data_IF_871333571087
#
_entry.id   IF_871333571087
#
_cell.length_a   1.000
_cell.length_b   1.000
_cell.length_c   1.000
_cell.angle_alpha   90.00
_cell.angle_beta   90.00
_cell.angle_gamma   90.00
#
_symmetry.space_group_name_H-M   'P 1'
#
loop_
_entity.id
_entity.type
_entity.pdbx_description
1 polymer ?
#
# COMPACT_ATOMS: atom_id res chain seq x y z
N UNK A 1 45.85 -64.60 18.68
CA UNK A 1 44.16 -64.16 18.62
C UNK A 1 43.86 -62.60 18.87
N UNK A 2 44.13 -62.03 17.48
CA UNK A 2 43.76 -60.45 17.52
C UNK A 2 42.04 -59.91 17.51
N UNK A 3 41.61 -59.44 18.58
CA UNK A 3 40.37 -58.48 18.48
C UNK A 3 40.30 -57.99 17.77
N UNK A 4 39.69 -57.44 16.85
CA UNK A 4 39.47 -55.85 16.03
C UNK A 4 38.28 -55.34 16.67
N UNK A 5 38.40 -54.33 17.05
CA UNK A 5 37.20 -53.61 17.47
C UNK A 5 37.24 -52.61 16.73
N UNK A 6 35.49 -52.72 15.74
CA UNK A 6 35.16 -52.25 14.60
C UNK A 6 34.14 -51.40 15.47
N UNK A 7 34.52 -49.73 15.93
CA UNK A 7 34.12 -48.52 16.12
C UNK A 7 33.37 -47.77 15.25
N UNK A 8 32.17 -48.35 15.26
CA UNK A 8 31.28 -47.61 14.09
C UNK A 8 30.74 -46.25 14.40
N UNK A 9 31.24 -45.08 13.95
CA UNK A 9 31.18 -43.66 14.06
C UNK A 9 29.45 -43.72 13.28
N UNK A 10 28.38 -43.22 14.22
CA UNK A 10 27.61 -43.14 13.73
C UNK A 10 27.51 -41.74 13.46
N UNK A 11 27.57 -40.66 12.05
CA UNK A 11 27.54 -39.40 11.96
C UNK A 11 26.05 -39.13 11.88
N UNK A 12 25.66 -38.65 12.88
CA UNK A 12 23.96 -37.75 13.16
C UNK A 12 23.99 -36.88 12.39
N UNK A 13 23.50 -36.71 10.92
CA UNK A 13 23.45 -35.63 9.75
C UNK A 13 22.24 -34.95 10.80
N UNK A 14 22.94 -33.25 11.33
CA UNK A 14 22.01 -32.32 12.13
C UNK A 14 21.50 -31.77 10.34
N UNK A 15 20.26 -31.89 9.71
CA UNK A 15 19.55 -31.35 8.76
C UNK A 15 19.05 -30.16 10.04
N UNK A 16 20.08 -29.20 9.60
CA UNK A 16 19.63 -27.35 10.03
C UNK A 16 18.65 -26.94 8.77
N UNK A 17 17.35 -27.06 9.00
CA UNK A 17 16.38 -26.65 8.33
C UNK A 17 16.35 -24.83 8.55
N UNK A 18 17.21 -24.02 7.67
CA UNK A 18 17.43 -22.87 7.42
C UNK A 18 16.05 -22.33 7.38
N UNK A 19 14.88 -21.82 8.46
CA UNK A 19 13.89 -21.13 8.39
C UNK A 19 14.56 -19.32 7.63
N UNK A 20 14.40 -19.73 6.62
CA UNK A 20 14.19 -18.15 5.92
C UNK A 20 13.28 -17.39 6.10
N UNK A 21 13.51 -16.36 7.57
CA UNK A 21 12.41 -15.27 7.91
C UNK A 21 12.60 -14.44 6.56
N UNK A 22 11.89 -14.41 5.88
CA UNK A 22 11.57 -13.46 5.10
C UNK A 22 11.49 -11.85 5.50
N UNK A 23 12.48 -11.49 6.18
CA UNK A 23 12.60 -10.07 6.66
C UNK A 23 11.45 -8.84 5.82
N UNK A 24 10.61 -8.38 6.06
CA UNK A 24 9.72 -7.70 5.43
C UNK A 24 10.56 -6.56 5.11
N UNK A 25 10.73 -5.98 3.66
CA UNK A 25 11.60 -5.10 3.51
C UNK A 25 10.60 -3.71 3.60
N UNK A 26 10.87 -2.45 3.75
CA UNK A 26 10.00 -1.37 3.56
C UNK A 26 10.65 -1.40 2.27
N UNK A 27 9.90 -0.77 1.53
CA UNK A 27 10.13 -0.76 -0.36
C UNK A 27 9.47 0.85 -0.38
N UNK A 28 10.70 1.34 -1.08
CA UNK A 28 11.66 2.71 -1.65
C UNK A 28 10.76 2.98 -3.01
N UNK A 29 11.01 4.26 -3.48
CA UNK A 29 10.60 4.28 -5.03
C UNK A 29 11.92 3.62 -5.50
N UNK A 30 11.71 3.30 -6.99
CA UNK A 30 12.40 2.39 -7.80
C UNK A 30 12.24 0.87 -7.43
N UNK A 31 11.93 0.35 -6.51
CA UNK A 31 11.91 -0.78 -5.49
C UNK A 31 10.74 -2.22 -6.57
N UNK A 32 10.72 -3.14 -6.48
CA UNK A 32 10.05 -3.84 -7.00
C UNK A 32 9.04 -4.72 -5.50
N UNK A 33 7.96 -4.57 -5.45
CA UNK A 33 6.74 -5.04 -4.58
C UNK A 33 7.21 -6.89 -4.98
N UNK A 34 6.80 -7.69 -4.09
CA UNK A 34 6.33 -8.97 -4.26
C UNK A 34 5.44 -9.04 -4.95
N UNK A 35 4.69 -10.41 -5.26
CA UNK A 35 3.43 -10.56 -6.04
C UNK A 35 2.52 -10.57 -5.10
N UNK A 36 2.00 -10.05 -4.13
CA UNK A 36 1.08 -9.97 -2.97
C UNK A 36 -0.13 -10.25 -3.52
N UNK A 37 -0.74 -11.78 -2.89
CA UNK A 37 -2.04 -11.36 -2.93
C UNK A 37 -2.68 -10.32 -1.83
N UNK A 38 -3.69 -9.79 -2.63
CA UNK A 38 -4.66 -8.65 -2.02
C UNK A 38 -6.05 -9.58 -1.44
N UNK A 39 -6.24 -9.26 -0.27
CA UNK A 39 -7.48 -9.92 0.71
C UNK A 39 -8.04 -9.12 1.28
N UNK A 40 -8.96 -9.66 2.51
CA UNK A 40 -9.90 -9.07 3.28
C UNK A 40 -10.48 -7.58 2.45
N UNK A 41 -10.91 -7.89 1.29
CA UNK A 41 -12.22 -6.82 0.94
C UNK A 41 -13.39 -6.15 1.28
N UNK A 42 -13.89 -4.94 1.56
CA UNK A 42 -14.36 -4.79 2.49
C UNK A 42 -15.69 -5.00 1.04
N UNK A 43 -16.91 -5.79 2.60
CA UNK A 43 -18.21 -6.56 2.05
C UNK A 43 -17.89 -7.54 0.66
N UNK A 44 -16.44 -8.30 0.63
CA UNK A 44 -16.36 -9.12 -0.10
C UNK A 44 -15.16 -9.89 0.33
N UNK A 45 -15.67 -10.60 1.41
CA UNK A 45 -14.12 -11.42 2.30
C UNK A 45 -13.59 -12.49 1.71
N UNK A 46 -14.58 -13.13 0.36
CA UNK A 46 -13.61 -14.15 -0.30
C UNK A 46 -13.12 -14.07 -1.21
N UNK A 47 -12.97 -12.63 -1.72
CA UNK A 47 -12.18 -11.68 -2.91
C UNK A 47 -10.64 -11.62 -2.14
N UNK A 48 -10.09 -12.47 -3.76
CA UNK A 48 -8.15 -12.87 -3.56
C UNK A 48 -7.82 -12.58 -4.84
N UNK A 49 -6.99 -12.03 -4.91
CA UNK A 49 -6.16 -11.19 -6.55
C UNK A 49 -4.98 -11.38 -6.25
N UNK A 50 -3.81 -11.90 -6.75
CA UNK A 50 -2.70 -11.16 -7.21
C UNK A 50 -2.21 -9.57 -7.69
N UNK A 51 -1.13 -8.50 -7.25
CA UNK A 51 -1.00 -7.55 -8.02
C UNK A 51 -0.89 -7.87 -9.57
N UNK A 52 -0.21 -9.29 -9.75
CA UNK A 52 0.26 -9.14 -11.07
C UNK A 52 -1.27 -9.73 -11.84
N UNK A 53 -2.70 -9.71 -11.28
CA UNK A 53 -3.85 -9.94 -12.11
C UNK A 53 -4.52 -8.68 -12.70
N UNK A 54 -3.87 -7.67 -11.76
CA UNK A 54 -4.62 -6.51 -11.94
C UNK A 54 -4.00 -5.70 -13.60
N UNK A 55 -4.53 -6.12 -14.53
CA UNK A 55 -4.40 -5.73 -16.05
C UNK A 55 -4.15 -4.78 -16.07
N UNK A 56 -3.78 -3.43 -15.23
CA UNK A 56 -3.61 -2.43 -15.86
C UNK A 56 -2.00 -1.75 -16.07
N UNK A 57 -2.01 -0.51 -16.05
CA UNK A 57 -0.97 0.45 -16.37
C UNK A 57 0.15 0.73 -14.77
N UNK A 58 -1.15 1.18 -13.91
CA UNK A 58 -0.76 2.03 -12.99
C UNK A 58 -1.41 1.14 -11.86
N UNK A 59 -0.93 0.98 -10.83
CA UNK A 59 -1.88 0.77 -9.40
C UNK A 59 -1.68 1.72 -8.56
N UNK A 60 -2.60 2.78 -8.25
CA UNK A 60 -2.59 3.18 -6.81
C UNK A 60 -3.24 2.58 -5.38
N UNK A 61 -2.59 2.50 -4.61
CA UNK A 61 -2.76 2.37 -2.99
C UNK A 61 -2.92 3.41 -2.29
N UNK A 62 -4.21 3.20 -1.94
CA UNK A 62 -4.81 4.95 -1.61
C UNK A 62 -4.61 4.33 0.31
N UNK A 63 -3.89 4.95 0.67
CA UNK A 63 -3.93 4.67 2.44
C UNK A 63 -4.84 5.76 3.05
N UNK A 64 -5.51 5.19 3.66
CA UNK A 64 -6.72 6.18 4.60
C UNK A 64 -7.03 5.19 5.78
N UNK A 65 -7.66 6.25 6.58
CA UNK A 65 -8.24 5.97 8.18
C UNK A 65 -9.61 6.53 7.71
N UNK A 66 -10.28 5.89 9.17
CA UNK A 66 -12.19 6.39 9.32
C UNK A 66 -12.07 7.57 9.78
N UNK A 67 -10.48 8.62 11.05
CA UNK A 67 -10.87 9.76 11.16
C UNK A 67 -10.44 10.51 10.75
N UNK A 68 -9.99 10.22 9.12
CA UNK A 68 -9.09 11.35 8.25
C UNK A 68 -9.95 12.04 7.45
N UNK A 69 -10.30 13.17 7.76
CA UNK A 69 -11.22 13.65 7.15
C UNK A 69 -10.96 14.30 5.90
N UNK A 70 -9.87 14.43 5.35
CA UNK A 70 -9.20 14.58 3.94
C UNK A 70 -8.97 14.21 3.00
N UNK A 71 -9.14 12.12 3.61
CA UNK A 71 -8.69 11.14 2.98
C UNK A 71 -10.70 10.85 2.58
N UNK A 72 -11.63 11.27 3.74
CA UNK A 72 -12.69 11.17 3.05
C UNK A 72 -13.59 12.12 2.06
N UNK A 73 -13.15 12.83 2.34
CA UNK A 73 -13.31 14.24 1.19
C UNK A 73 -12.95 14.34 0.06
N UNK A 74 -11.54 13.34 -0.12
CA UNK A 74 -11.23 12.90 -1.48
C UNK A 74 -11.24 11.67 -2.14
N UNK A 75 -12.30 11.18 -1.76
CA UNK A 75 -13.08 9.60 -2.29
C UNK A 75 -13.78 9.84 -3.58
N UNK A 76 -14.83 10.91 -3.59
CA UNK A 76 -15.42 11.29 -5.18
C UNK A 76 -14.29 11.79 -5.88
N UNK A 77 -13.27 12.28 -5.31
CA UNK A 77 -12.20 12.51 -6.57
C UNK A 77 -11.54 11.33 -6.85
N UNK A 78 -11.51 10.53 -5.45
CA UNK A 78 -10.48 9.19 -6.79
C UNK A 78 -11.65 8.24 -7.58
N UNK A 79 -12.87 8.39 -6.98
CA UNK A 79 -13.97 7.64 -7.89
C UNK A 79 -14.19 7.88 -9.07
N UNK A 80 -13.84 9.59 -9.73
CA UNK A 80 -14.20 9.78 -10.74
C UNK A 80 -12.77 9.66 -11.66
N UNK A 81 -11.53 9.75 -11.20
CA UNK A 81 -10.24 9.27 -11.57
C UNK A 81 -10.13 7.71 -12.12
N UNK A 82 -10.69 6.99 -11.38
CA UNK A 82 -10.88 5.86 -11.46
C UNK A 82 -11.82 5.61 -12.63
N UNK A 83 -12.99 6.22 -12.80
CA UNK A 83 -13.71 5.74 -14.04
C UNK A 83 -13.22 6.58 -15.13
N UNK A 84 -12.59 7.61 -15.02
CA UNK A 84 -11.77 8.49 -16.33
C UNK A 84 -10.81 7.34 -16.96
N UNK A 85 -10.01 6.89 -15.76
CA UNK A 85 -9.16 6.01 -16.63
C UNK A 85 -9.07 4.30 -16.38
N UNK A 86 -10.46 3.97 -16.03
CA UNK A 86 -10.73 2.70 -16.11
C UNK A 86 -9.92 1.22 -16.04
N UNK A 87 -9.30 1.28 -17.56
CA UNK A 87 -8.69 0.55 -18.08
C UNK A 87 -6.93 0.55 -18.16
N UNK A 88 -6.69 1.58 -17.61
CA UNK A 88 -5.58 2.01 -17.62
C UNK A 88 -4.71 2.42 -16.21
N UNK A 89 -5.72 2.00 -14.75
CA UNK A 89 -5.21 2.64 -13.51
C UNK A 89 -6.57 1.49 -12.86
N UNK A 90 -5.72 1.11 -11.82
CA UNK A 90 -6.44 0.29 -10.65
C UNK A 90 -6.26 1.27 -9.18
N UNK A 91 -7.25 1.94 -8.73
CA UNK A 91 -7.12 2.76 -7.05
C UNK A 91 -7.55 1.73 -6.48
N UNK A 92 -7.22 1.56 -5.15
CA UNK A 92 -7.51 1.00 -4.31
C UNK A 92 -7.19 1.25 -2.87
N UNK A 93 -8.43 1.80 -2.03
CA UNK A 93 -8.39 2.16 -0.67
C UNK A 93 -7.97 1.08 0.19
N UNK A 94 -6.83 1.48 0.69
CA UNK A 94 -6.38 0.64 1.89
C UNK A 94 -6.53 1.22 3.44
N UNK A 95 -6.92 0.18 4.56
CA UNK A 95 -7.15 0.63 5.77
C UNK A 95 -6.99 -0.66 6.67
N UNK A 96 -6.31 0.18 7.78
CA UNK A 96 -5.86 -1.00 8.99
C UNK A 96 -7.70 -0.99 9.85
N UNK A 97 -8.41 -0.09 9.44
CA UNK A 97 -10.05 -0.49 9.89
C UNK A 97 -10.82 -1.24 9.56
N UNK A 98 -11.70 -2.00 11.08
CA UNK A 98 -12.03 -3.05 10.47
C UNK A 98 -12.95 -3.02 9.86
N UNK A 99 -13.82 -3.68 9.48
CA UNK A 99 -15.79 -4.16 8.57
C UNK A 99 -16.52 -2.65 9.54
N UNK A 100 -16.29 -3.45 10.89
CA UNK A 100 -17.18 -2.30 11.51
C UNK A 100 -17.11 -0.83 11.79
N UNK A 101 -16.03 -0.46 11.68
CA UNK A 101 -15.70 1.24 11.72
C UNK A 101 -15.95 1.62 10.64
N UNK A 102 -15.68 0.83 9.28
CA UNK A 102 -15.87 1.38 7.98
C UNK A 102 -17.12 1.33 7.85
N UNK A 103 -18.37 0.50 8.32
CA UNK A 103 -20.17 0.49 8.03
C UNK A 103 -20.22 1.78 8.70
N UNK A 104 -19.71 1.70 10.21
CA UNK A 104 -19.74 2.84 11.03
C UNK A 104 -19.91 4.16 10.14
N UNK A 105 -18.79 4.61 9.76
CA UNK A 105 -18.50 5.79 9.36
C UNK A 105 -19.14 5.82 8.01
N UNK A 106 -19.74 5.22 6.96
CA UNK A 106 -20.48 5.11 6.13
C UNK A 106 -21.85 5.12 6.11
N UNK A 107 -22.43 4.67 6.91
CA UNK A 107 -23.61 5.02 7.68
C UNK A 107 -24.01 6.42 8.71
N UNK A 108 -22.82 7.10 8.86
CA UNK A 108 -23.06 8.11 9.36
C UNK A 108 -22.52 9.71 8.68
N UNK A 109 -22.20 9.34 7.15
CA UNK A 109 -21.54 10.32 6.32
C UNK A 109 -22.66 10.96 5.71
N UNK A 110 -22.83 12.47 4.79
CA UNK A 110 -23.80 11.98 3.69
C UNK A 110 -22.67 11.74 2.19
N UNK A 111 -21.45 11.35 2.30
CA UNK A 111 -20.66 10.90 1.45
C UNK A 111 -20.85 9.48 0.77
N UNK A 112 -21.29 9.22 -0.22
CA UNK A 112 -21.40 8.08 -1.14
C UNK A 112 -20.54 7.60 -0.90
N UNK A 113 -20.34 6.12 -0.10
CA UNK A 113 -19.38 5.05 -0.57
C UNK A 113 -18.98 5.20 -1.94
N UNK A 114 -17.35 5.03 -2.41
CA UNK A 114 -16.85 5.12 -3.63
C UNK A 114 -16.97 3.56 -3.94
N UNK A 115 -17.01 3.72 -5.37
CA UNK A 115 -17.05 2.44 -6.41
C UNK A 115 -15.63 1.58 -6.14
N UNK A 116 -14.58 1.86 -5.38
CA UNK A 116 -13.43 1.66 -5.38
C UNK A 116 -13.00 0.47 -4.61
N UNK A 117 -12.46 -0.25 -5.42
CA UNK A 117 -12.05 -1.36 -3.60
C UNK A 117 -11.31 -1.02 -2.75
N UNK A 118 -11.76 -1.77 -1.86
CA UNK A 118 -11.93 -1.80 -0.13
C UNK A 118 -10.81 -2.83 0.62
N UNK A 119 -9.17 -2.35 0.97
CA UNK A 119 -8.82 -3.36 1.36
C UNK A 119 -8.94 -3.18 3.31
N UNK A 120 -9.43 -3.63 3.89
CA UNK A 120 -9.68 -3.47 5.46
C UNK A 120 -8.48 -4.31 6.32
N UNK A 121 -8.65 -4.11 7.54
CA UNK A 121 -7.99 -4.54 8.57
C UNK A 121 -6.60 -5.18 7.80
N UNK A 122 -5.56 -4.34 7.14
CA UNK A 122 -4.59 -4.70 6.57
C UNK A 122 -3.43 -4.57 7.16
N UNK A 123 -2.91 -5.65 7.13
CA UNK A 123 -1.43 -5.60 7.76
C UNK A 123 -0.07 -6.15 7.25
N UNK A 124 -0.34 -6.19 5.69
CA UNK A 124 0.75 -6.39 4.64
C UNK A 124 1.11 -5.06 4.16
N UNK A 125 -0.17 -4.26 3.41
CA UNK A 125 0.74 -3.26 2.69
C UNK A 125 1.22 -2.49 3.59
N UNK A 126 0.85 -1.98 4.70
CA UNK A 126 1.55 -1.09 5.75
C UNK A 126 2.78 -1.75 5.98
N UNK A 127 3.26 -3.17 6.27
CA UNK A 127 4.37 -3.33 6.27
C UNK A 127 5.27 -2.89 5.23
N UNK A 128 5.27 -3.10 4.31
CA UNK A 128 5.74 -2.74 3.15
C UNK A 128 6.21 -1.02 2.95
N UNK A 129 4.63 -0.63 3.49
CA UNK A 129 4.56 1.01 2.90
C UNK A 129 4.38 1.32 3.98
N UNK A 130 5.08 1.55 5.29
CA UNK A 130 5.16 2.36 6.55
C UNK A 130 5.39 3.76 6.61
N UNK A 131 4.14 4.29 7.33
CA UNK A 131 3.98 5.81 7.04
C UNK A 131 3.11 5.88 8.36
N UNK A 132 3.27 7.60 9.09
CA UNK A 132 2.58 8.25 9.98
C UNK A 132 1.36 8.48 9.88
N UNK A 133 1.40 9.08 8.55
CA UNK A 133 0.15 10.25 8.54
C UNK A 133 -0.44 9.82 7.03
N UNK A 134 -1.70 9.68 7.08
CA UNK A 134 -2.33 9.76 5.46
C UNK A 134 -3.61 11.05 5.88
N UNK A 135 -3.66 11.51 4.03
CA UNK A 135 -3.33 10.28 3.01
C UNK A 135 -2.00 9.97 2.70
N UNK A 136 -1.58 8.92 2.36
CA UNK A 136 -0.65 8.40 1.76
C UNK A 136 -0.57 7.44 0.16
N UNK A 137 -0.07 8.25 -0.68
CA UNK A 137 -0.34 6.93 -1.69
C UNK A 137 1.12 6.66 -2.01
N UNK A 138 0.73 5.28 -3.05
CA UNK A 138 1.63 4.52 -3.18
C UNK A 138 1.07 4.21 -4.60
N UNK A 139 2.62 4.65 -5.95
CA UNK A 139 2.01 4.29 -7.34
C UNK A 139 2.99 3.45 -7.40
N UNK A 140 2.82 2.37 -8.43
CA UNK A 140 3.11 0.87 -8.71
C UNK A 140 2.70 0.81 -10.65
N UNK A 141 3.78 0.67 -11.01
CA UNK A 141 3.50 0.27 -12.49
C UNK A 141 3.61 -1.16 -12.42
N UNK A 142 3.38 -1.51 -13.70
CA UNK A 142 2.33 -2.58 -14.19
C UNK A 142 3.73 -3.94 -14.48
N UNK A 143 5.00 -3.58 -13.81
CA UNK A 143 6.20 -4.44 -13.49
C UNK A 143 6.06 -4.85 -12.16
N UNK A 144 5.19 -3.71 -11.26
CA UNK A 144 5.15 -4.10 -10.01
C UNK A 144 6.54 -3.44 -9.24
N UNK A 145 6.73 -2.10 -10.12
CA UNK A 145 7.97 -1.08 -9.74
C UNK A 145 7.12 -0.14 -8.78
N UNK A 146 7.51 0.32 -7.71
CA UNK A 146 7.00 1.91 -7.18
C UNK A 146 7.42 2.70 -8.19
N UNK A 147 6.93 3.61 -8.06
CA UNK A 147 7.36 4.99 -9.08
C UNK A 147 7.13 6.22 -8.13
N UNK A 148 6.14 6.14 -7.76
CA UNK A 148 6.28 7.03 -6.35
C UNK A 148 5.24 6.98 -5.22
N UNK A 149 5.93 7.68 -4.30
CA UNK A 149 5.33 7.57 -2.92
C UNK A 149 4.90 8.89 -2.34
N UNK A 150 3.55 9.52 -2.24
CA UNK A 150 3.51 10.91 -1.91
C UNK A 150 1.83 11.04 -0.81
N UNK A 151 1.79 12.29 -1.06
CA UNK A 151 0.52 12.43 -0.59
C UNK A 151 -1.04 12.05 -1.09
N UNK A 152 -2.21 12.60 -0.99
CA UNK A 152 -2.98 12.65 -1.58
C UNK A 152 -3.21 13.91 -2.45
N UNK A 153 -2.54 14.96 -2.26
CA UNK A 153 -2.86 16.01 -2.96
C UNK A 153 -2.01 16.02 -4.83
N UNK A 154 -0.79 14.97 -4.57
CA UNK A 154 -0.58 14.75 -6.02
C UNK A 154 -1.23 13.83 -6.91
N UNK A 155 -2.26 13.41 -6.61
CA UNK A 155 -2.72 12.16 -7.18
C UNK A 155 -4.24 13.18 -7.76
N UNK A 156 -3.67 13.61 -9.40
CA UNK A 156 -4.30 14.37 -10.05
C UNK A 156 -4.33 13.59 -11.40
N UNK A 157 -5.65 14.22 -12.44
CA UNK A 157 -5.53 13.54 -13.75
C UNK A 157 -4.60 14.19 -14.37
N UNK A 158 -3.77 15.42 -14.40
CA UNK A 158 -2.38 15.93 -15.26
C UNK A 158 -1.28 14.53 -14.88
N UNK A 159 -1.01 14.40 -13.45
CA UNK A 159 -0.38 13.49 -13.04
C UNK A 159 -0.55 12.25 -13.34
N UNK A 160 -1.59 11.71 -13.40
CA UNK A 160 -2.06 10.30 -13.84
C UNK A 160 -1.89 10.49 -15.32
N UNK A 161 -2.02 11.02 -15.78
CA UNK A 161 -1.90 11.21 -17.27
C UNK A 161 -0.33 11.80 -17.73
N UNK A 162 0.70 12.17 -17.92
CA UNK A 162 1.51 11.94 -17.48
C UNK A 162 2.36 11.02 -17.29
N UNK A 163 1.78 10.15 -16.19
CA UNK A 163 2.85 8.66 -15.83
C UNK A 163 2.36 7.79 -17.07
N UNK A 164 1.10 7.87 -17.18
CA UNK A 164 0.00 7.22 -18.14
C UNK A 164 1.40 7.05 -19.94
N UNK A 165 1.60 8.17 -19.53
CA UNK A 165 2.61 8.87 -21.05
C UNK A 165 3.85 8.54 -21.05
N UNK A 166 4.49 8.04 -19.95
CA UNK A 166 5.49 7.67 -19.50
C UNK A 166 6.57 9.03 -19.50
N UNK A 167 5.86 9.90 -18.80
CA UNK A 167 6.54 11.01 -18.37
C UNK A 167 6.71 11.05 -16.56
N UNK A 168 8.03 11.31 -16.74
CA UNK A 168 8.10 11.36 -15.12
C UNK A 168 7.61 12.74 -14.45
N UNK A 169 6.91 12.80 -13.55
CA UNK A 169 6.41 13.71 -12.47
C UNK A 169 7.88 14.54 -10.98
N UNK A 170 7.16 15.87 -10.82
CA UNK A 170 7.75 15.76 -9.50
C UNK A 170 6.61 16.15 -8.61
N UNK A 171 6.50 14.73 -7.68
CA UNK A 171 5.80 14.94 -6.85
C UNK A 171 6.79 15.80 -5.65
N UNK A 172 5.39 16.46 -4.85
CA UNK A 172 5.70 17.04 -3.31
C UNK A 172 6.13 15.57 -2.75
N UNK A 173 7.50 15.40 -2.00
CA UNK A 173 7.43 14.31 -1.13
C UNK A 173 6.88 14.89 -0.10
N UNK A 174 6.31 13.64 1.06
CA UNK A 174 6.36 14.03 2.43
C UNK A 174 7.05 14.00 3.03
N UNK A 175 8.13 14.32 3.51
CA UNK A 175 9.02 14.52 4.37
C UNK A 175 8.67 13.94 6.13
N UNK A 176 8.77 13.18 6.02
CA UNK A 176 8.51 12.54 7.29
C UNK A 176 9.15 12.95 8.35
N UNK A 177 10.25 13.29 8.37
CA UNK A 177 11.37 13.88 8.88
C UNK A 177 11.34 15.10 9.01
N UNK A 178 10.70 16.46 8.75
CA UNK A 178 10.14 17.85 9.35
C UNK A 178 9.34 17.33 10.29
N UNK A 179 10.15 17.53 11.48
CA UNK A 179 9.54 17.77 12.65
C UNK A 179 8.49 19.09 12.71
N UNK A 180 7.57 19.07 12.99
CA UNK A 180 6.19 20.46 12.79
C UNK A 180 6.78 20.93 13.60
N UNK A 181 7.32 21.93 13.20
CA UNK A 181 7.68 23.48 13.75
C UNK A 181 6.04 24.10 14.77
N UNK A 182 5.93 24.07 15.34
CA UNK A 182 4.70 24.24 15.93
C UNK A 182 4.83 25.97 15.86
N UNK A 183 6.17 26.77 16.00
CA UNK A 183 5.88 28.31 15.95
C UNK A 183 6.04 28.88 14.38
N UNK A 184 5.76 28.14 13.34
CA UNK A 184 5.51 29.11 12.28
C UNK A 184 4.20 28.94 11.95
N UNK A 185 3.22 28.67 12.59
CA UNK A 185 1.77 28.66 12.33
C UNK A 185 1.08 29.74 12.61
N UNK A 186 1.56 30.39 13.68
CA UNK A 186 1.00 31.98 14.55
C UNK A 186 1.61 32.94 13.50
N UNK A 187 2.04 33.23 12.76
CA UNK A 187 3.31 34.43 12.44
C UNK A 187 2.05 34.60 10.79
N UNK A 188 1.36 33.99 10.00
CA UNK A 188 0.63 34.71 9.29
C UNK A 188 -0.30 35.27 8.79
N UNK A 189 -0.87 35.95 9.98
CA UNK A 189 -1.75 36.86 10.58
C UNK A 189 -1.17 38.24 10.73
N UNK A 190 -1.20 39.13 10.03
CA UNK A 190 -0.90 40.27 10.11
C UNK A 190 -1.05 41.57 9.10
#
# INVERSE_FOLDING_TARGET
MFKVILQGFLSLSVCIASFSQTKIMHLTVDEKIPDLKLSNFFNEPEKKLKLSELNVKLVILDFWNTSCSSCILAMPKMDSLQKKYRDKIQIILVTRNTQNEVNKLFSKIKIKKPDLPIIISDSILYKYFPHTSVPHHVWIDNKRKVKYISDGYNTTSDNIQSVLNGKDIKLHYKNESEEFDEHQSFLAEG
#
